data_IF_813800196192
#
_entry.id   IF_813800196192
#
_cell.length_a   1.000
_cell.length_b   1.000
_cell.length_c   1.000
_cell.angle_alpha   90.00
_cell.angle_beta   90.00
_cell.angle_gamma   90.00
#
_symmetry.space_group_name_H-M   'P 1'
#
loop_
_entity.id
_entity.type
_entity.pdbx_description
1 polymer ?
#
# COMPACT_ATOMS: atom_id res chain seq x y z
N UNK A 1 -22.15 16.87 25.55
CA UNK A 1 -21.43 17.33 25.17
C UNK A 1 -22.87 17.92 23.81
N UNK A 2 -22.77 19.27 22.86
CA UNK A 2 -23.21 19.36 22.38
C UNK A 2 -22.76 19.65 21.06
N UNK A 3 -22.93 18.52 19.86
CA UNK A 3 -22.73 19.12 18.52
C UNK A 3 -23.02 20.42 17.51
N UNK A 4 -22.38 21.14 17.18
CA UNK A 4 -23.12 21.66 16.64
C UNK A 4 -22.40 21.58 15.02
N UNK A 5 -23.55 21.14 13.93
CA UNK A 5 -23.48 21.18 12.57
C UNK A 5 -23.50 22.42 11.91
N UNK A 6 -22.18 22.64 10.76
CA UNK A 6 -22.16 23.86 10.33
C UNK A 6 -23.01 23.87 9.07
N UNK A 7 -24.14 23.97 8.52
CA UNK A 7 -24.58 23.44 7.37
C UNK A 7 -24.09 24.30 6.03
N UNK A 8 -23.22 24.99 6.22
CA UNK A 8 -22.50 25.75 5.26
C UNK A 8 -21.05 24.92 4.17
N UNK A 9 -21.03 24.47 3.35
CA UNK A 9 -20.12 23.87 2.45
C UNK A 9 -19.21 24.09 2.13
N UNK A 10 -18.36 24.93 3.56
CA UNK A 10 -16.78 25.28 3.01
C UNK A 10 -16.11 24.45 3.75
N UNK A 11 -15.13 24.42 2.65
CA UNK A 11 -13.95 23.13 3.25
C UNK A 11 -13.44 22.52 2.56
N UNK A 12 -12.22 21.87 2.53
CA UNK A 12 -11.57 20.88 1.64
C UNK A 12 -12.92 19.70 1.42
N UNK A 13 -11.93 19.19 0.13
CA UNK A 13 -13.37 17.87 -0.71
C UNK A 13 -12.65 16.59 0.51
N UNK A 14 -12.87 16.23 1.03
CA UNK A 14 -12.91 14.79 1.64
C UNK A 14 -12.36 14.12 0.33
N UNK A 15 -11.16 13.76 0.11
CA UNK A 15 -10.52 12.81 -1.02
C UNK A 15 -11.40 11.45 -0.89
N UNK A 16 -11.83 10.77 -2.22
CA UNK A 16 -11.85 9.35 -2.10
C UNK A 16 -11.10 8.37 -1.77
N UNK A 17 -9.45 8.94 -2.19
CA UNK A 17 -8.08 8.01 -1.50
C UNK A 17 -8.04 7.93 -0.31
N UNK A 18 -8.64 8.96 0.40
CA UNK A 18 -9.15 8.36 1.95
C UNK A 18 -9.47 6.83 2.46
N UNK A 19 -10.58 6.61 1.56
CA UNK A 19 -10.86 5.17 1.64
C UNK A 19 -10.39 4.20 1.29
N UNK A 20 -8.81 4.56 1.02
CA UNK A 20 -7.92 3.31 0.24
C UNK A 20 -7.80 1.97 0.87
N UNK A 21 -7.45 1.17 -0.26
CA UNK A 21 -7.18 -0.20 0.14
C UNK A 21 -5.90 -0.57 -0.13
N UNK A 22 -5.27 -1.61 0.94
CA UNK A 22 -3.85 -2.68 0.30
C UNK A 22 -4.07 -3.71 0.45
N UNK A 23 -3.57 -4.88 -0.20
CA UNK A 23 -2.89 -5.94 -0.45
C UNK A 23 -2.25 -6.14 -0.83
N UNK A 24 -1.30 -7.09 -0.28
CA UNK A 24 0.13 -7.47 0.10
C UNK A 24 0.02 -9.13 -0.17
N UNK A 25 1.30 -9.43 -0.58
CA UNK A 25 1.73 -10.66 -0.93
C UNK A 25 2.20 -11.30 0.42
N UNK A 26 1.06 -11.77 1.16
CA UNK A 26 1.04 -11.94 2.64
C UNK A 26 -0.01 -13.02 3.02
N UNK A 27 0.33 -14.34 3.70
CA UNK A 27 -0.47 -15.30 4.04
C UNK A 27 -1.92 -15.87 3.41
N UNK A 28 -3.00 -15.48 3.40
CA UNK A 28 -4.08 -15.53 2.14
C UNK A 28 -4.98 -14.53 1.94
N UNK A 29 -4.17 -13.00 1.99
CA UNK A 29 -4.71 -12.18 1.64
C UNK A 29 -4.72 -12.19 -0.04
N UNK A 30 -3.58 -12.74 -1.10
CA UNK A 30 -3.69 -12.30 -2.36
C UNK A 30 -4.56 -14.09 -2.64
N UNK A 31 -3.76 -15.12 -2.61
CA UNK A 31 -4.25 -16.39 -2.09
C UNK A 31 -5.35 -16.71 -1.64
N UNK A 32 -6.41 -17.22 -1.97
CA UNK A 32 -7.67 -17.48 -1.60
C UNK A 32 -8.57 -16.32 -1.03
N UNK A 33 -7.52 -15.39 -1.09
CA UNK A 33 -8.63 -14.03 -0.87
C UNK A 33 -9.00 -13.04 -1.35
N UNK A 34 -8.06 -13.54 -2.79
CA UNK A 34 -8.49 -12.43 -3.65
C UNK A 34 -8.64 -13.71 -4.77
N UNK A 35 -7.34 -14.48 -5.20
CA UNK A 35 -7.00 -15.11 -6.79
C UNK A 35 -7.42 -16.51 -6.15
N UNK A 36 -7.85 -17.60 -6.65
CA UNK A 36 -8.13 -18.68 -6.70
C UNK A 36 -7.66 -19.70 -8.13
N UNK A 37 -6.97 -18.84 -8.74
CA UNK A 37 -6.95 -19.69 -9.93
C UNK A 37 -8.26 -19.84 -10.95
N UNK A 38 -8.08 -19.72 -12.57
CA UNK A 38 -8.91 -19.57 -13.39
C UNK A 38 -9.74 -21.30 -13.43
N UNK A 39 -8.74 -21.97 -13.07
CA UNK A 39 -9.80 -23.74 -12.90
C UNK A 39 -10.06 -23.73 -11.19
N UNK A 40 -9.92 -23.18 -10.67
CA UNK A 40 -11.10 -23.10 -9.37
C UNK A 40 -12.61 -23.43 -9.36
N UNK A 41 -12.90 -24.69 -8.79
CA UNK A 41 -14.29 -24.76 -8.11
C UNK A 41 -14.90 -23.40 -7.58
N UNK A 42 -14.11 -22.25 -6.76
CA UNK A 42 -14.65 -21.15 -5.92
C UNK A 42 -15.32 -20.33 -7.62
N UNK A 43 -16.43 -19.90 -7.27
CA UNK A 43 -16.84 -19.08 -8.67
C UNK A 43 -15.57 -17.83 -8.68
N UNK A 44 -15.40 -17.51 -9.96
CA UNK A 44 -14.32 -16.90 -10.27
C UNK A 44 -14.71 -16.44 -11.29
N UNK A 45 -14.09 -14.90 -12.07
CA UNK A 45 -13.77 -14.33 -13.71
C UNK A 45 -12.12 -14.16 -13.20
N UNK A 46 -11.47 -14.45 -14.40
CA UNK A 46 -9.92 -14.49 -14.79
C UNK A 46 -9.68 -14.84 -13.74
N UNK A 47 -9.90 -16.15 -12.54
CA UNK A 47 -9.28 -16.81 -11.37
C UNK A 47 -9.34 -15.74 -10.22
N UNK A 48 -10.17 -14.21 -10.17
CA UNK A 48 -10.29 -13.33 -9.26
C UNK A 48 -12.10 -13.97 -9.23
N UNK A 49 -12.17 -14.44 -7.40
CA UNK A 49 -13.10 -14.84 -6.70
C UNK A 49 -14.32 -13.57 -6.89
N UNK A 50 -15.36 -14.18 -7.13
CA UNK A 50 -16.59 -13.45 -7.44
C UNK A 50 -16.85 -12.44 -6.39
N UNK A 51 -17.25 -13.16 -5.08
CA UNK A 51 -17.59 -13.17 -3.95
C UNK A 51 -17.23 -11.65 -3.48
N UNK A 52 -15.74 -12.18 -3.32
CA UNK A 52 -15.00 -10.41 -2.77
C UNK A 52 -15.00 -9.67 -4.06
N UNK A 53 -14.91 -10.11 -5.31
CA UNK A 53 -14.88 -8.59 -5.93
C UNK A 53 -15.98 -7.96 -5.84
N UNK A 54 -17.42 -8.84 -6.13
CA UNK A 54 -18.25 -7.77 -5.71
C UNK A 54 -18.61 -6.91 -4.69
N UNK A 55 -18.35 -7.69 -3.29
CA UNK A 55 -18.35 -6.91 -2.00
C UNK A 55 -17.47 -6.00 -1.89
N UNK A 56 -16.42 -5.43 -2.82
CA UNK A 56 -15.04 -4.39 -2.50
C UNK A 56 -16.01 -3.15 -3.80
N UNK A 57 -16.22 -3.87 -4.90
CA UNK A 57 -17.14 -3.14 -5.87
C UNK A 57 -17.97 -2.07 -4.92
N UNK A 58 -18.79 -2.93 -4.02
CA UNK A 58 -20.16 -2.52 -3.34
C UNK A 58 -19.91 -1.78 -2.30
N UNK A 59 -18.81 -1.44 -1.67
CA UNK A 59 -17.81 -0.08 -1.23
C UNK A 59 -17.40 0.93 -2.00
N UNK A 60 -17.80 0.90 -2.96
CA UNK A 60 -16.78 1.83 -3.82
C UNK A 60 -15.12 1.98 -3.82
N UNK A 61 -14.48 0.70 -3.70
CA UNK A 61 -13.41 0.76 -3.38
C UNK A 61 -12.47 2.14 -4.00
N UNK A 62 -11.77 2.47 -3.78
CA UNK A 62 -11.29 3.84 -4.33
C UNK A 62 -9.62 3.61 -5.44
N UNK A 63 -9.29 2.81 -4.30
CA UNK A 63 -7.57 2.68 -4.68
C UNK A 63 -7.08 1.64 -4.11
N UNK A 64 -6.27 0.63 -4.88
CA UNK A 64 -5.71 -0.49 -4.31
C UNK A 64 -4.01 -0.58 -4.58
N UNK A 65 -3.81 -0.83 -3.12
CA UNK A 65 -2.19 -0.48 -2.81
C UNK A 65 -1.30 -1.97 -3.08
N UNK A 66 -0.47 -2.47 -3.88
CA UNK A 66 0.32 -3.74 -4.04
C UNK A 66 1.54 -3.60 -5.01
N UNK A 67 2.39 -4.85 -4.48
CA UNK A 67 2.38 -5.94 -3.85
C UNK A 67 2.83 -6.06 -2.60
N UNK A 68 2.62 -4.83 -1.72
CA UNK A 68 2.98 -4.29 -0.75
C UNK A 68 3.80 -4.11 0.35
N UNK A 69 3.44 -3.69 1.79
CA UNK A 69 4.81 -3.11 2.52
C UNK A 69 6.44 -3.83 2.51
N UNK A 70 6.31 -4.78 3.25
CA UNK A 70 7.83 -5.49 2.95
C UNK A 70 8.15 -6.38 2.00
N UNK A 71 6.89 -7.26 1.28
CA UNK A 71 7.05 -8.20 0.27
C UNK A 71 7.77 -7.00 -1.17
N UNK A 72 7.32 -5.75 -1.30
CA UNK A 72 7.79 -4.61 -2.42
C UNK A 72 8.80 -4.89 -2.21
N UNK A 73 10.27 -4.76 -1.42
CA UNK A 73 11.41 -4.16 -1.34
C UNK A 73 11.92 -5.59 -1.91
N UNK A 74 11.12 -6.27 -1.67
CA UNK A 74 11.92 -7.93 -1.74
C UNK A 74 11.59 -8.32 -3.13
N UNK A 75 10.34 -7.62 -3.88
CA UNK A 75 9.60 -7.78 -5.00
C UNK A 75 10.77 -8.13 -6.48
N UNK A 76 10.86 -8.79 -7.49
CA UNK A 76 11.47 -8.63 -8.18
C UNK A 76 10.43 -8.74 -9.55
N UNK A 77 9.87 -7.70 -10.37
CA UNK A 77 8.50 -7.79 -11.20
C UNK A 77 8.44 -8.62 -12.50
N UNK A 78 9.57 -9.01 -13.05
CA UNK A 78 9.65 -9.58 -14.11
C UNK A 78 9.25 -10.94 -13.73
N UNK A 79 9.43 -11.61 -12.90
CA UNK A 79 9.08 -13.00 -11.67
C UNK A 79 7.47 -13.28 -11.61
N UNK A 80 6.86 -11.92 -12.05
CA UNK A 80 5.33 -12.24 -12.07
C UNK A 80 4.57 -11.98 -13.43
N UNK A 81 5.54 -11.79 -14.19
CA UNK A 81 4.99 -12.29 -15.98
C UNK A 81 5.76 -13.16 -16.37
N UNK A 82 4.49 -13.33 -17.76
CA UNK A 82 5.21 -14.12 -18.97
C UNK A 82 3.93 -15.39 -18.05
N UNK A 83 4.11 -16.59 -18.75
CA UNK A 83 3.58 -17.91 -18.84
C UNK A 83 3.48 -18.44 -17.09
N UNK A 84 2.43 -18.49 -16.72
CA UNK A 84 2.18 -18.69 -14.72
C UNK A 84 3.06 -19.85 -14.84
N UNK A 85 3.08 -20.94 -15.24
CA UNK A 85 3.77 -22.27 -14.76
C UNK A 85 5.37 -22.09 -15.01
N UNK A 86 5.61 -21.09 -15.92
CA UNK A 86 7.47 -21.08 -15.92
C UNK A 86 7.75 -19.90 -14.88
N UNK A 87 6.69 -19.32 -14.31
CA UNK A 87 6.86 -17.90 -13.61
C UNK A 87 8.08 -18.56 -11.87
N UNK A 88 8.99 -17.38 -11.70
CA UNK A 88 9.92 -18.25 -10.84
C UNK A 88 9.09 -18.51 -9.18
N UNK A 89 9.38 -19.33 -8.39
CA UNK A 89 8.68 -19.74 -7.44
C UNK A 89 10.27 -18.76 -6.40
N UNK A 90 9.78 -17.48 -5.38
CA UNK A 90 10.02 -16.92 -4.63
C UNK A 90 9.75 -17.78 -3.36
N UNK A 91 10.98 -17.63 -1.66
CA UNK A 91 10.36 -17.16 -0.55
C UNK A 91 9.59 -16.47 0.34
N UNK A 92 8.67 -16.19 0.56
CA UNK A 92 7.77 -14.90 1.59
C UNK A 92 8.78 -15.10 2.86
N UNK A 93 10.19 -14.05 2.70
CA UNK A 93 10.58 -13.82 4.16
C UNK A 93 9.92 -13.51 4.96
N UNK A 94 9.42 -12.35 5.03
CA UNK A 94 8.74 -11.66 5.69
C UNK A 94 7.76 -12.45 6.98
N UNK A 95 7.00 -13.23 5.60
CA UNK A 95 5.90 -13.40 5.98
C UNK A 95 5.66 -15.35 5.76
N UNK A 96 6.05 -15.93 6.82
CA UNK A 96 6.01 -17.34 7.21
C UNK A 96 7.09 -17.96 7.04
N UNK A 97 8.14 -17.11 5.61
CA UNK A 97 8.85 -18.28 4.65
C UNK A 97 8.30 -19.28 3.85
N UNK A 98 7.22 -19.14 3.39
CA UNK A 98 6.27 -19.84 2.37
C UNK A 98 6.63 -19.60 1.12
N UNK A 99 6.34 -20.35 0.06
CA UNK A 99 6.65 -20.59 -1.19
C UNK A 99 5.70 -19.79 -1.47
N UNK A 100 5.80 -18.43 -2.46
CA UNK A 100 5.19 -17.72 -3.17
C UNK A 100 5.47 -18.04 -4.74
N UNK A 101 4.41 -18.40 -5.41
CA UNK A 101 4.60 -19.23 -6.87
C UNK A 101 4.34 -18.01 -8.00
N UNK A 102 3.96 -16.61 -7.67
CA UNK A 102 4.15 -15.61 -8.42
C UNK A 102 3.12 -15.69 -9.48
N UNK A 103 1.95 -16.35 -9.50
CA UNK A 103 0.96 -16.92 -10.02
C UNK A 103 -0.01 -15.37 -10.40
N UNK A 104 -0.25 -15.09 -9.32
CA UNK A 104 -0.40 -13.79 -9.43
C UNK A 104 0.55 -12.73 -9.40
N UNK A 105 0.30 -11.65 -10.56
CA UNK A 105 1.68 -10.72 -10.72
C UNK A 105 0.49 -9.70 -11.49
N UNK A 106 1.79 -8.88 -12.06
CA UNK A 106 1.48 -7.27 -13.25
C UNK A 106 0.37 -7.56 -13.48
N UNK A 107 -0.14 -8.67 -14.11
CA UNK A 107 -1.10 -8.34 -15.25
C UNK A 107 -2.32 -8.94 -14.81
N UNK A 108 -2.64 -9.81 -13.30
CA UNK A 108 -3.63 -10.11 -12.53
C UNK A 108 -4.07 -8.92 -11.40
N UNK A 109 -2.72 -8.52 -11.03
CA UNK A 109 -3.53 -7.27 -10.63
C UNK A 109 -4.08 -6.37 -11.50
N UNK A 110 -3.69 -5.57 -12.22
CA UNK A 110 -4.42 -4.89 -13.65
C UNK A 110 -5.95 -5.48 -13.95
N UNK A 111 -5.69 -6.69 -14.04
CA UNK A 111 -7.03 -7.52 -14.08
C UNK A 111 -8.06 -7.28 -12.99
N UNK A 112 -7.87 -7.20 -11.87
CA UNK A 112 -8.65 -6.94 -10.81
C UNK A 112 -8.94 -5.39 -10.54
N UNK A 113 -7.69 -4.98 -10.38
CA UNK A 113 -8.32 -3.50 -10.81
C UNK A 113 -9.10 -3.01 -11.91
N UNK A 114 -9.30 -3.34 -13.21
CA UNK A 114 -10.22 -3.35 -14.04
C UNK A 114 -11.50 -3.97 -13.83
N UNK A 115 -11.64 -4.99 -13.04
CA UNK A 115 -12.94 -5.83 -12.64
C UNK A 115 -13.27 -4.63 -11.17
N UNK A 116 -12.65 -4.34 -10.61
CA UNK A 116 -13.00 -3.45 -9.49
C UNK A 116 -13.44 -2.20 -10.25
N UNK A 117 -12.89 -1.50 -11.12
CA UNK A 117 -13.05 0.07 -11.43
C UNK A 117 -12.47 1.10 -10.58
N UNK A 118 -11.48 0.27 -10.15
CA UNK A 118 -10.54 1.57 -8.46
C UNK A 118 -8.86 2.34 -9.37
N UNK A 119 -8.54 2.43 -9.22
CA UNK A 119 -7.19 3.45 -9.28
C UNK A 119 -5.71 2.36 -8.94
N UNK A 120 -4.92 2.49 -9.52
CA UNK A 120 -3.79 1.51 -9.24
C UNK A 120 -2.91 2.37 -8.46
N UNK A 121 -2.68 1.70 -7.44
CA UNK A 121 -1.36 2.17 -6.57
C UNK A 121 -0.03 0.92 -6.80
N UNK A 122 0.75 1.09 -7.21
CA UNK A 122 2.02 0.13 -7.35
C UNK A 122 3.20 0.67 -6.70
N UNK A 123 3.82 -0.54 -5.94
CA UNK A 123 4.65 0.01 -5.11
C UNK A 123 5.99 -0.84 -5.39
N UNK A 124 6.93 0.47 -5.72
CA UNK A 124 8.24 -0.50 -6.37
C UNK A 124 9.53 -0.56 -5.41
N UNK A 125 10.01 -1.68 -5.95
CA UNK A 125 11.23 -2.11 -4.77
C UNK A 125 12.29 -0.67 -5.09
N UNK A 126 13.39 -0.69 -4.11
CA UNK A 126 14.15 0.51 -3.60
C UNK A 126 15.33 -0.80 -2.78
N UNK A 127 14.62 -1.27 -1.84
CA UNK A 127 15.49 -1.61 -1.00
C UNK A 127 16.25 -3.13 -1.57
N UNK A 128 16.23 -3.30 -2.57
CA UNK A 128 17.05 -4.56 -2.98
C UNK A 128 16.51 -4.42 -4.70
N UNK A 129 16.10 -3.94 -4.81
CA UNK A 129 15.70 -4.01 -6.66
C UNK A 129 17.03 -2.61 -6.92
N UNK A 130 17.33 -2.69 -8.54
CA UNK A 130 17.61 -1.73 -8.94
C UNK A 130 17.01 -0.72 -9.54
N UNK A 131 17.50 0.41 -10.19
CA UNK A 131 16.93 1.80 -10.58
C UNK A 131 16.55 1.41 -12.15
N UNK A 132 17.34 0.74 -12.65
CA UNK A 132 17.03 -0.12 -14.15
C UNK A 132 15.43 -0.81 -14.01
N UNK A 133 15.51 -1.72 -13.07
CA UNK A 133 14.23 -2.38 -12.74
C UNK A 133 12.92 -1.96 -12.59
N UNK A 134 12.99 -1.01 -11.47
CA UNK A 134 12.02 -0.07 -11.36
C UNK A 134 11.53 0.60 -12.78
N UNK A 135 12.57 1.31 -13.74
CA UNK A 135 12.23 2.41 -14.77
C UNK A 135 11.50 1.25 -15.84
N UNK A 136 12.16 0.08 -15.72
CA UNK A 136 11.80 -0.87 -17.24
C UNK A 136 10.46 -1.05 -16.40
N UNK A 137 9.90 -1.76 -15.31
CA UNK A 137 8.64 -1.99 -14.76
C UNK A 137 7.45 -0.50 -15.67
N UNK A 138 7.75 0.62 -14.93
CA UNK A 138 6.71 1.61 -15.11
C UNK A 138 7.16 1.29 -16.83
N UNK A 139 7.66 1.71 -17.60
CA UNK A 139 7.82 1.26 -19.03
C UNK A 139 6.84 -0.19 -19.44
N UNK A 140 7.29 -1.15 -18.84
CA UNK A 140 5.97 -2.26 -19.34
C UNK A 140 4.86 -1.78 -19.23
N UNK A 141 4.54 -1.42 -18.19
CA UNK A 141 3.15 -0.96 -17.45
C UNK A 141 2.33 -0.24 -18.32
N UNK A 142 2.71 1.39 -18.87
CA UNK A 142 2.66 2.52 -19.45
C UNK A 142 3.30 3.18 -20.77
N UNK A 143 3.98 2.03 -21.40
CA UNK A 143 4.22 2.84 -22.78
C UNK A 143 3.47 2.00 -23.79
N UNK A 144 3.08 2.66 -24.59
CA UNK A 144 1.78 2.90 -25.99
C UNK A 144 3.20 2.39 -27.28
N UNK A 145 3.99 3.63 -26.95
CA UNK A 145 4.91 3.17 -28.28
C UNK A 145 5.58 1.52 -28.59
N UNK A 146 6.35 1.74 -28.78
CA UNK A 146 7.90 0.50 -29.36
C UNK A 146 9.12 1.04 -28.37
N UNK A 147 8.92 -0.11 -27.81
CA UNK A 147 10.40 -0.40 -27.06
C UNK A 147 9.97 -1.88 -26.60
N UNK A 148 11.70 -2.95 -25.81
CA UNK A 148 11.47 -3.95 -25.29
C UNK A 148 10.70 -4.12 -24.66
N UNK A 149 10.19 -3.16 -23.62
CA UNK A 149 9.17 -3.53 -22.16
C UNK A 149 7.57 -3.56 -22.99
N UNK A 150 7.49 -2.76 -23.64
CA UNK A 150 6.16 -2.39 -23.86
C UNK A 150 5.83 -3.46 -25.13
N UNK A 151 6.80 -4.23 -25.90
CA UNK A 151 6.73 -5.75 -26.38
C UNK A 151 6.51 -7.31 -25.82
N UNK A 152 6.86 -6.61 -24.76
CA UNK A 152 7.13 -7.80 -24.12
C UNK A 152 5.51 -7.94 -23.18
N UNK A 153 5.40 -6.91 -23.29
CA UNK A 153 3.54 -6.47 -22.33
C UNK A 153 2.44 -6.80 -23.28
N UNK A 154 2.88 -7.24 -24.60
CA UNK A 154 2.36 -7.27 -25.86
C UNK A 154 2.35 -8.74 -26.27
N UNK A 155 3.29 -9.23 -26.05
CA UNK A 155 3.20 -10.47 -25.33
C UNK A 155 3.07 -11.22 -24.88
N UNK A 156 3.15 -10.74 -23.68
CA UNK A 156 1.86 -11.19 -22.50
C UNK A 156 0.99 -11.22 -22.35
N UNK A 157 -0.06 -10.59 -23.51
CA UNK A 157 -1.12 -10.76 -23.96
C UNK A 157 -2.42 -9.40 -23.29
N UNK A 158 -1.11 -8.40 -22.77
CA UNK A 158 -1.81 -6.98 -23.14
C UNK A 158 -1.48 -6.17 -24.03
N UNK A 159 -1.80 -5.95 -25.05
CA UNK A 159 -1.70 -4.85 -26.04
C UNK A 159 -1.30 -3.06 -26.07
N UNK A 160 -2.30 -2.87 -25.00
CA UNK A 160 -2.35 -1.54 -24.71
C UNK A 160 -1.92 -1.35 -23.58
N UNK A 161 -1.08 0.18 -23.38
CA UNK A 161 -0.88 0.35 -22.05
C UNK A 161 -1.59 0.56 -20.57
N UNK A 162 -1.85 0.01 -19.40
CA UNK A 162 -2.56 0.49 -18.09
C UNK A 162 -1.88 1.74 -17.69
N UNK A 163 -3.18 2.43 -17.04
CA UNK A 163 -3.10 3.38 -15.99
C UNK A 163 -2.67 3.32 -15.07
N UNK A 164 -1.24 3.82 -14.37
CA UNK A 164 -0.54 3.84 -13.20
C UNK A 164 -0.82 4.84 -12.48
N UNK A 165 -1.95 5.35 -11.78
CA UNK A 165 -2.32 6.65 -10.81
C UNK A 165 -1.13 6.73 -9.70
N UNK A 166 -0.95 5.49 -9.04
CA UNK A 166 0.43 6.29 -8.01
C UNK A 166 1.24 5.04 -8.18
N UNK A 167 2.24 5.73 -7.77
CA UNK A 167 3.65 4.85 -7.96
C UNK A 167 4.45 5.42 -6.56
N UNK A 168 4.68 4.43 -5.64
CA UNK A 168 5.35 4.36 -4.74
C UNK A 168 6.96 3.59 -4.79
N UNK A 169 7.75 4.64 -4.20
CA UNK A 169 9.32 4.25 -4.62
C UNK A 169 10.00 4.10 -2.90
N UNK A 170 9.78 2.23 -3.03
CA UNK A 170 10.20 2.16 -1.78
C UNK A 170 9.06 1.88 -1.01
N UNK A 171 9.21 1.21 0.11
CA UNK A 171 8.50 0.84 1.33
C UNK A 171 9.42 0.87 2.80
N UNK A 172 8.66 1.33 3.41
CA UNK A 172 9.51 1.44 4.99
C UNK A 172 10.82 1.09 5.13
N UNK A 173 11.28 2.40 4.36
CA UNK A 173 13.02 1.78 4.20
C UNK A 173 13.96 1.98 5.53
N UNK A 174 13.13 2.86 6.71
CA UNK A 174 13.55 2.95 7.74
C UNK A 174 13.87 1.03 8.25
N UNK A 175 13.05 0.24 7.84
CA UNK A 175 13.24 -0.94 8.51
C UNK A 175 12.97 -1.87 7.46
N UNK A 176 12.18 -2.71 7.30
CA UNK A 176 12.71 -3.55 6.13
C UNK A 176 12.75 -3.57 4.78
N UNK A 177 12.52 -2.86 4.26
CA UNK A 177 13.04 -2.00 3.11
C UNK A 177 14.75 -1.75 3.01
N UNK A 178 15.51 -2.02 4.22
CA UNK A 178 16.79 -1.45 3.89
C UNK A 178 17.82 -0.64 4.73
N UNK A 179 16.80 -0.51 6.77
CA UNK A 179 17.57 -0.08 7.51
C UNK A 179 18.47 1.08 7.28
N UNK A 180 17.33 1.90 6.48
CA UNK A 180 18.17 3.37 6.08
C UNK A 180 18.04 4.40 6.75
N UNK A 181 18.92 5.10 7.30
CA UNK A 181 19.03 6.55 7.96
C UNK A 181 18.17 7.45 6.51
N UNK A 182 16.99 8.64 7.24
CA UNK A 182 16.68 9.51 6.38
C UNK A 182 17.51 10.26 4.82
N UNK A 183 18.30 10.19 5.62
CA UNK A 183 19.62 11.10 4.47
C UNK A 183 19.53 10.26 3.62
N UNK A 184 19.79 9.15 3.88
CA UNK A 184 20.40 8.19 2.70
C UNK A 184 19.14 7.35 1.49
N UNK A 185 17.89 7.40 2.36
CA UNK A 185 16.50 7.23 1.60
C UNK A 185 16.40 8.21 0.46
N UNK A 186 16.46 9.48 0.95
CA UNK A 186 16.03 10.99 0.30
C UNK A 186 17.06 10.60 -0.96
N UNK A 187 18.37 10.24 -0.33
CA UNK A 187 19.24 10.59 -1.44
C UNK A 187 19.18 9.26 -2.98
N UNK A 188 18.52 7.83 -2.47
CA UNK A 188 18.01 7.24 -3.35
C UNK A 188 16.54 7.47 -3.53
N UNK A 189 15.62 7.86 -2.91
CA UNK A 189 14.42 8.25 -3.75
C UNK A 189 14.24 9.67 -4.83
N UNK A 190 15.10 10.51 -4.70
CA UNK A 190 16.03 11.74 -5.93
C UNK A 190 16.14 10.49 -7.47
N UNK A 191 17.37 9.65 -6.80
CA UNK A 191 17.74 8.81 -7.58
C UNK A 191 17.24 7.57 -8.94
N UNK A 192 15.67 7.00 -8.18
CA UNK A 192 14.88 6.04 -8.37
C UNK A 192 13.90 6.83 -9.33
N UNK A 193 13.45 7.55 -8.05
CA UNK A 193 12.22 8.57 -9.02
C UNK A 193 12.40 9.43 -9.99
N UNK A 194 13.77 9.65 -10.50
CA UNK A 194 14.09 10.26 -11.64
C UNK A 194 13.63 9.41 -12.90
N UNK A 195 13.64 7.93 -12.92
CA UNK A 195 13.56 7.20 -13.83
C UNK A 195 12.37 6.72 -13.73
N UNK A 196 11.31 7.08 -13.45
CA UNK A 196 9.57 6.71 -12.80
C UNK A 196 9.16 7.89 -14.05
N UNK A 197 9.44 7.04 -15.66
CA UNK A 197 8.90 8.42 -16.26
C UNK A 197 7.69 8.28 -16.68
N UNK A 198 7.01 9.31 -17.88
CA UNK A 198 6.08 9.79 -17.51
C UNK A 198 5.71 8.87 -19.30
N UNK A 199 5.05 8.06 -19.28
CA UNK A 199 5.01 7.46 -20.79
C UNK A 199 3.62 7.92 -21.88
N UNK A 200 2.67 8.18 -20.99
CA UNK A 200 1.63 8.70 -20.97
C UNK A 200 1.49 9.97 -20.95
N UNK A 201 0.27 10.01 -21.10
CA UNK A 201 -0.51 11.39 -21.02
C UNK A 201 -0.96 11.87 -19.79
N UNK A 202 -0.80 10.71 -18.82
CA UNK A 202 -1.67 10.07 -17.67
C UNK A 202 -0.60 10.66 -16.39
N UNK A 203 -0.20 11.68 -15.63
CA UNK A 203 0.51 12.24 -14.62
C UNK A 203 0.81 10.60 -13.53
N UNK A 204 1.29 9.85 -12.96
CA UNK A 204 2.07 9.12 -12.45
C UNK A 204 1.81 9.84 -11.34
N UNK A 205 1.47 10.44 -10.10
CA UNK A 205 1.11 10.45 -9.01
C UNK A 205 2.31 9.55 -7.91
N UNK A 206 3.87 10.26 -7.71
CA UNK A 206 4.97 10.12 -7.12
C UNK A 206 5.19 9.60 -5.85
N UNK A 207 5.48 8.66 -4.42
CA UNK A 207 4.84 8.64 -3.70
C UNK A 207 6.46 8.27 -3.00
N UNK A 208 6.95 8.88 -1.74
CA UNK A 208 8.22 9.20 -0.96
C UNK A 208 7.50 8.34 0.19
N UNK A 209 8.42 6.70 0.75
CA UNK A 209 8.39 6.41 1.57
C UNK A 209 8.57 7.59 2.84
N UNK A 210 7.41 7.59 3.61
CA UNK A 210 7.74 8.45 5.11
C UNK A 210 7.77 7.71 6.28
N UNK A 211 7.67 8.56 7.29
CA UNK A 211 7.52 8.14 8.40
C UNK A 211 7.02 6.92 9.05
N UNK A 212 7.54 6.17 10.11
CA UNK A 212 7.19 5.55 10.65
C UNK A 212 6.64 6.25 12.38
N UNK A 213 5.37 6.01 12.67
CA UNK A 213 4.93 6.78 13.79
C UNK A 213 5.22 8.03 13.96
N UNK A 214 6.29 8.59 15.22
CA UNK A 214 6.37 9.77 15.31
C UNK A 214 7.72 10.16 15.06
N UNK A 215 8.68 9.48 13.96
CA UNK A 215 9.89 9.98 13.18
C UNK A 215 9.59 11.09 12.60
N UNK A 216 9.44 12.63 13.32
CA UNK A 216 9.87 13.55 12.84
C UNK A 216 10.28 13.91 12.12
N UNK A 217 12.00 13.24 12.29
CA UNK A 217 13.14 13.56 11.67
C UNK A 217 13.28 12.82 10.07
N UNK A 218 12.53 11.29 10.60
CA UNK A 218 12.46 11.45 8.84
C UNK A 218 11.33 12.35 7.83
N UNK A 219 10.28 12.71 8.60
CA UNK A 219 9.59 13.93 7.55
C UNK A 219 10.07 15.08 7.27
N UNK A 220 11.08 15.61 8.46
CA UNK A 220 11.86 16.92 8.15
C UNK A 220 13.07 16.43 7.12
N UNK A 221 13.70 15.58 6.87
CA UNK A 221 15.15 15.37 6.55
C UNK A 221 14.13 15.18 4.69
N UNK A 222 13.11 13.90 4.46
CA UNK A 222 12.49 13.75 3.33
C UNK A 222 11.94 15.22 2.59
N UNK A 223 11.26 15.96 3.61
CA UNK A 223 10.90 17.43 2.77
C UNK A 223 11.74 18.32 2.89
N UNK A 224 12.57 18.29 3.23
CA UNK A 224 14.03 19.46 2.99
C UNK A 224 14.74 18.66 1.43
N UNK A 225 14.73 17.49 1.57
CA UNK A 225 16.12 17.44 0.47
C UNK A 225 15.24 16.42 -0.44
N UNK A 226 14.13 16.23 -0.68
CA UNK A 226 13.62 15.00 -1.86
C UNK A 226 12.02 15.87 -1.94
N UNK A 227 11.80 16.68 -0.97
CA UNK A 227 10.15 17.65 -1.01
C UNK A 227 9.80 18.23 -2.99
N UNK A 228 10.89 18.87 -3.71
CA UNK A 228 10.60 19.35 -4.90
C UNK A 228 10.09 17.91 -6.08
N UNK A 229 10.63 16.77 -5.47
CA UNK A 229 10.79 15.46 -6.46
C UNK A 229 9.77 14.43 -6.18
N UNK A 230 8.51 14.92 -5.14
CA UNK A 230 7.54 13.94 -4.62
C UNK A 230 6.14 14.69 -4.75
N UNK A 231 5.16 13.88 -5.39
CA UNK A 231 3.70 14.10 -4.69
C UNK A 231 3.50 13.89 -3.54
N UNK A 232 3.42 12.84 -3.21
CA UNK A 232 3.03 12.49 -1.50
C UNK A 232 4.13 12.17 -1.36
N UNK A 233 3.93 11.78 0.42
CA UNK A 233 4.41 10.95 1.32
C UNK A 233 3.72 10.34 2.22
N UNK A 234 4.67 9.22 2.37
CA UNK A 234 3.66 8.08 3.16
C UNK A 234 3.68 8.23 4.85
N UNK A 235 2.74 7.68 5.43
CA UNK A 235 2.61 7.96 6.91
C UNK A 235 2.24 6.61 6.98
N UNK A 236 2.70 5.48 8.31
CA UNK A 236 2.18 4.37 8.76
C UNK A 236 2.21 4.54 10.25
N UNK A 237 1.22 4.01 10.98
CA UNK A 237 0.79 4.03 11.97
C UNK A 237 -0.21 2.98 12.70
N UNK A 238 0.15 1.85 13.55
CA UNK A 238 -0.64 0.58 13.07
C UNK A 238 -1.24 0.76 14.88
N UNK A 239 -2.72 0.49 15.01
CA UNK A 239 -3.06 0.51 16.23
C UNK A 239 -2.95 -0.41 17.04
N UNK A 240 -2.29 -0.33 18.11
CA UNK A 240 -2.15 -1.59 19.19
C UNK A 240 -2.74 -1.57 20.57
N UNK A 241 -3.45 -2.49 21.16
CA UNK A 241 -3.44 -2.22 22.44
C UNK A 241 -2.51 -2.69 23.92
N UNK A 242 -1.32 -2.54 23.49
CA UNK A 242 -0.06 -2.68 24.20
C UNK A 242 1.04 -2.53 23.07
N UNK A 243 2.39 -3.36 24.08
CA UNK A 243 3.34 -3.33 23.44
C UNK A 243 3.57 -4.26 21.99
N UNK A 244 4.10 -3.73 21.23
CA UNK A 244 4.40 -4.82 20.06
C UNK A 244 5.09 -5.98 20.28
N UNK A 245 5.28 -6.44 21.53
CA UNK A 245 5.32 -7.66 22.00
C UNK A 245 4.35 -8.53 22.41
N UNK A 246 3.38 -7.56 22.79
CA UNK A 246 2.14 -8.36 23.56
C UNK A 246 1.01 -7.57 22.78
N UNK A 247 0.25 -7.58 21.49
CA UNK A 247 -0.83 -6.77 21.21
C UNK A 247 -2.22 -6.76 20.94
N UNK A 248 -2.15 -7.98 22.25
CA UNK A 248 -3.97 -8.24 22.90
C UNK A 248 -4.43 -9.25 22.08
N UNK A 249 -5.37 -10.14 21.92
CA UNK A 249 -6.23 -10.91 21.73
C UNK A 249 -7.54 -10.11 20.58
N UNK A 250 -7.77 -10.06 19.20
CA UNK A 250 -8.77 -10.32 18.69
C UNK A 250 -10.11 -10.39 19.28
N UNK A 251 -10.43 -11.36 19.99
CA UNK A 251 -11.52 -12.00 20.90
C UNK A 251 -11.19 -11.77 22.13
N UNK A 252 -12.52 -12.23 22.76
CA UNK A 252 -12.12 -12.52 24.01
C UNK A 252 -11.73 -11.58 25.25
N UNK A 253 -11.27 -10.02 24.38
CA UNK A 253 -10.67 -9.26 25.06
C UNK A 253 -11.12 -8.51 26.70
N UNK A 254 -10.08 -7.81 27.84
CA UNK A 254 -10.87 -7.12 28.71
C UNK A 254 -11.40 -5.42 28.40
N UNK A 255 -12.11 -4.90 29.01
CA UNK A 255 -12.53 -3.96 28.58
C UNK A 255 -11.21 -2.94 28.47
N UNK A 256 -10.45 -3.14 29.24
CA UNK A 256 -9.16 -2.32 28.96
C UNK A 256 -8.39 -2.21 27.80
N UNK A 257 -8.72 -3.44 27.24
CA UNK A 257 -7.96 -3.36 26.00
C UNK A 257 -8.78 -2.86 24.85
N UNK A 258 -10.32 -2.78 25.02
CA UNK A 258 -11.13 -1.83 23.95
C UNK A 258 -10.09 -0.31 24.07
N UNK A 259 -10.46 0.60 25.56
CA UNK A 259 -10.09 1.59 25.36
C UNK A 259 -8.52 2.02 24.76
N UNK A 260 -7.40 1.26 25.22
CA UNK A 260 -6.55 1.22 24.91
C UNK A 260 -5.71 1.33 23.22
N UNK A 261 -6.93 0.81 22.53
CA UNK A 261 -6.90 0.01 21.17
C UNK A 261 -7.24 1.89 20.58
N UNK A 262 -8.50 2.14 20.75
CA UNK A 262 -9.03 3.51 20.40
C UNK A 262 -8.14 4.37 20.73
N UNK A 263 -7.58 4.84 22.13
CA UNK A 263 -6.44 5.94 22.50
C UNK A 263 -5.37 5.53 21.17
N UNK A 264 -5.08 4.43 21.01
CA UNK A 264 -4.00 3.88 20.06
C UNK A 264 -4.55 4.65 18.45
N UNK A 265 -5.34 4.32 18.30
CA UNK A 265 -6.45 4.68 16.86
C UNK A 265 -6.22 6.51 16.88
N UNK A 266 -6.69 7.15 18.07
CA UNK A 266 -6.80 8.71 17.82
C UNK A 266 -5.63 9.30 17.98
N UNK A 267 -4.29 8.40 18.17
CA UNK A 267 -2.74 9.38 17.93
C UNK A 267 -2.41 9.22 16.40
N UNK A 268 -3.35 8.99 15.67
CA UNK A 268 -2.94 9.46 14.14
C UNK A 268 -3.85 10.88 14.37
N UNK A 269 -4.39 11.54 14.81
CA UNK A 269 -4.68 13.02 15.15
C UNK A 269 -3.74 13.76 14.93
N UNK A 270 -2.68 13.41 16.25
CA UNK A 270 -1.63 14.31 16.88
C UNK A 270 -0.42 13.44 15.61
N UNK A 271 -0.26 12.70 15.33
CA UNK A 271 0.61 12.35 13.87
C UNK A 271 0.86 13.18 13.02
N UNK A 272 -0.65 13.31 11.97
CA UNK A 272 -0.74 14.20 11.16
C UNK A 272 -0.71 15.13 11.29
N UNK A 273 -1.18 15.69 12.72
CA UNK A 273 -0.91 17.59 12.48
C UNK A 273 0.27 17.68 13.15
N UNK A 274 0.94 17.07 13.77
CA UNK A 274 2.69 17.03 13.43
C UNK A 274 3.55 17.16 12.77
N UNK A 275 3.12 15.81 11.68
CA UNK A 275 3.52 15.92 10.71
C UNK A 275 3.58 16.59 9.59
N UNK A 276 2.14 17.24 9.75
CA UNK A 276 1.86 18.41 8.24
C UNK A 276 2.15 19.97 8.97
N UNK A 277 2.65 19.58 10.16
CA UNK A 277 3.23 21.21 10.58
C UNK A 277 4.82 20.62 10.20
N UNK A 278 5.23 20.02 9.99
CA UNK A 278 6.60 19.94 9.42
C UNK A 278 6.53 20.11 7.84
N UNK A 279 5.76 19.60 7.49
CA UNK A 279 5.26 19.77 5.72
C UNK A 279 5.02 21.02 5.27
N UNK A 280 4.28 21.78 5.91
CA UNK A 280 4.04 23.36 6.15
C UNK A 280 5.11 24.48 6.22
N UNK A 281 6.50 23.34 6.82
CA UNK A 281 7.83 24.64 6.44
C UNK A 281 8.48 24.20 5.26
N UNK A 282 7.76 23.53 4.59
CA UNK A 282 8.96 23.17 3.00
C UNK A 282 7.77 23.09 2.28
N UNK A 283 6.54 23.08 2.20
CA UNK A 283 5.71 23.45 0.90
C UNK A 283 4.59 23.58 1.85
N UNK A 284 4.52 25.27 2.29
CA UNK A 284 3.28 25.77 2.40
C UNK A 284 2.00 25.73 1.46
N UNK A 285 2.03 25.54 0.62
CA UNK A 285 0.57 25.95 -0.34
C UNK A 285 0.19 24.59 -0.75
N UNK A 286 0.68 23.20 0.39
CA UNK A 286 0.62 21.93 0.53
C UNK A 286 -0.43 21.06 -0.94
N UNK A 287 1.13 20.81 -1.94
CA UNK A 287 1.34 20.59 -2.88
C UNK A 287 1.48 19.23 -2.38
N UNK A 288 1.84 18.51 -2.03
CA UNK A 288 2.46 17.05 -1.42
C UNK A 288 1.41 16.51 -0.16
N UNK A 289 1.05 15.91 -1.03
CA UNK A 289 -0.30 14.55 0.37
C UNK A 289 0.59 13.58 1.08
N UNK A 290 0.03 13.86 2.49
CA UNK A 290 0.21 13.20 3.29
C UNK A 290 -0.86 11.98 3.01
N UNK A 291 -0.10 10.63 3.02
CA UNK A 291 -0.60 9.25 2.67
C UNK A 291 -0.33 8.24 3.61
N UNK A 292 -1.49 8.35 4.18
CA UNK A 292 -1.66 7.18 5.08
C UNK A 292 -2.23 5.97 4.65
N UNK A 293 -0.99 5.48 4.33
CA UNK A 293 -0.98 4.07 3.38
C UNK A 293 -0.53 2.86 3.70
N UNK A 294 -0.69 3.34 5.42
CA UNK A 294 -0.87 1.75 6.57
C UNK A 294 -1.17 2.05 7.79
N UNK A 295 -2.50 1.72 8.28
CA UNK A 295 -2.72 1.79 8.98
C UNK A 295 -3.80 0.99 9.64
N UNK A 296 -4.50 0.59 10.87
CA UNK A 296 -5.38 -0.09 11.52
C UNK A 296 -4.92 -1.17 12.42
N UNK A 297 -5.59 -1.71 12.72
CA UNK A 297 -5.63 -2.38 14.29
C UNK A 297 -4.45 -3.70 13.91
N UNK A 298 -3.50 -3.96 14.63
CA UNK A 298 -2.29 -4.86 14.11
C UNK A 298 -2.77 -5.85 15.90
N UNK A 299 -3.42 -6.80 16.02
CA UNK A 299 -3.59 -7.63 16.87
C UNK A 299 -2.67 -8.97 17.27
N UNK A 300 -2.56 -9.71 18.03
CA UNK A 300 -2.29 -10.83 17.98
C UNK A 300 -3.32 -11.93 17.54
N UNK A 301 -2.56 -12.60 16.51
CA UNK A 301 -3.22 -13.27 15.47
C UNK A 301 -3.69 -14.72 16.32
N UNK A 302 -4.96 -15.21 15.56
CA UNK A 302 -5.51 -16.28 16.22
C UNK A 302 -5.41 -17.68 16.58
N UNK A 303 -5.22 -18.13 17.57
CA UNK A 303 -4.58 -19.47 17.90
C UNK A 303 -4.72 -20.48 17.14
N UNK A 304 -3.59 -21.18 16.95
CA UNK A 304 -3.55 -22.32 16.10
C UNK A 304 -2.95 -21.83 14.58
N UNK A 305 -3.24 -20.08 14.38
CA UNK A 305 -2.69 -20.01 12.78
C UNK A 305 -0.86 -19.51 12.72
N UNK A 306 -0.77 -19.39 11.65
CA UNK A 306 0.94 -19.39 11.44
C UNK A 306 1.08 -17.58 11.85
N UNK A 307 1.55 -17.38 12.64
CA UNK A 307 1.83 -15.92 13.46
C UNK A 307 2.69 -14.78 12.25
N UNK A 308 3.22 -15.32 11.07
CA UNK A 308 3.91 -14.85 9.62
C UNK A 308 2.94 -14.39 9.14
N UNK A 309 0.67 -14.86 8.64
CA UNK A 309 -0.17 -15.05 7.87
C UNK A 309 -0.82 -13.92 8.79
N UNK A 310 -0.53 -13.15 9.71
CA UNK A 310 -1.40 -11.72 10.06
C UNK A 310 -2.90 -12.33 10.56
N UNK A 311 -3.10 -13.52 10.30
CA UNK A 311 -4.99 -13.59 10.45
C UNK A 311 -5.19 -13.49 11.98
N UNK A 312 -5.92 -12.59 12.31
CA UNK A 312 -6.78 -11.89 13.13
C UNK A 312 -8.45 -11.89 12.70
N UNK A 313 -9.03 -12.06 13.78
CA UNK A 313 -10.87 -11.68 13.64
C UNK A 313 -10.28 -10.23 14.18
N UNK A 314 -11.73 -9.94 13.15
CA UNK A 314 -12.44 -8.34 13.08
C UNK A 314 -13.90 -8.23 14.15
N UNK A 315 -14.09 -7.11 14.94
CA UNK A 315 -14.89 -7.01 15.32
C UNK A 315 -15.68 -5.70 15.49
N UNK A 316 -16.92 -5.67 16.09
CA UNK A 316 -16.92 -3.57 16.68
C UNK A 316 -16.43 -3.11 17.16
N UNK A 317 -15.00 -3.50 17.61
CA UNK A 317 -13.96 -2.56 18.36
C UNK A 317 -13.17 -2.01 16.61
N UNK A 318 -12.79 -2.89 16.07
CA UNK A 318 -11.92 -2.40 14.71
C UNK A 318 -12.92 -1.43 13.84
N UNK A 319 -14.26 -1.93 13.75
CA UNK A 319 -15.24 -0.92 13.65
C UNK A 319 -14.97 0.67 13.77
N UNK A 320 -14.98 0.67 14.89
CA UNK A 320 -14.77 1.97 15.84
C UNK A 320 -13.03 2.44 15.93
N UNK A 321 -12.14 1.65 15.51
CA UNK A 321 -10.76 2.07 14.73
C UNK A 321 -10.97 2.77 13.59
N UNK A 322 -11.83 1.99 12.74
CA UNK A 322 -12.10 2.68 11.31
C UNK A 322 -12.79 4.15 11.39
N UNK A 323 -14.00 3.84 12.10
CA UNK A 323 -14.53 5.50 12.11
C UNK A 323 -13.79 6.73 12.86
N UNK A 324 -13.22 6.03 14.01
CA UNK A 324 -12.46 7.14 14.24
C UNK A 324 -11.25 7.89 13.71
N UNK A 325 -10.46 6.95 13.13
CA UNK A 325 -9.85 7.24 12.30
C UNK A 325 -9.95 7.73 10.61
N UNK A 326 -10.93 7.49 10.21
CA UNK A 326 -11.33 8.44 8.92
C UNK A 326 -12.37 9.44 9.16
N UNK A 327 -12.62 9.72 10.22
CA UNK A 327 -12.77 11.35 11.06
C UNK A 327 -11.94 12.16 11.25
N UNK A 328 -10.87 11.94 11.10
CA UNK A 328 -9.57 12.04 11.76
C UNK A 328 -8.92 13.15 10.34
N UNK A 329 -9.09 12.07 9.33
CA UNK A 329 -8.81 12.32 8.06
C UNK A 329 -9.56 13.36 7.15
#
# INVERSE_FOLDING_TARGET
>A
MTIKVLNQKSGPVISKHIYGHFAEHLGRCIYEGIYVGEESSIPNKNGMRSDVVAALKNIDIPVLRWPGGCFADEYHWKDGIGPKENRKKIVNTHWGGVTENNHFGTHEFFELIEQLGCEAYVNGNVGSGTVQEMQEWVEYMTMDGESPMAALRKENGREKPWKVEFFGVGNESWGCGGNMRPEYYADLYRRYQTYVRQYGSERIYKIACGPNIDDYRWMEELMKNAGPWMDGISLHHYALTGAWEDKGPALNFKEDHWWSLIKSAQKMDELITKHATIMDKYDPEKRIGLIVDEWGSWLSVEPGTNPGFLYQQNTIRDAMVAAVTLNIF
#
